data_IF_087781425969
#
_entry.id   IF_087781425969
#
_cell.length_a   1.000
_cell.length_b   1.000
_cell.length_c   1.000
_cell.angle_alpha   90.00
_cell.angle_beta   90.00
_cell.angle_gamma   90.00
#
_symmetry.space_group_name_H-M   'P 1'
#
loop_
_entity.id
_entity.type
_entity.pdbx_description
1 polymer ?
#
# COMPACT_ATOMS: atom_id res chain seq x y z
N UNK A 1 -29.81 -0.56 -5.30
CA UNK A 1 -28.51 -0.52 -5.08
C UNK A 1 -28.31 0.57 -4.65
N UNK A 2 -27.63 0.84 -3.55
CA UNK A 2 -26.59 1.75 -2.81
C UNK A 2 -25.48 2.40 -3.78
N UNK A 3 -25.76 3.57 -5.22
CA UNK A 3 -24.69 3.82 -5.95
C UNK A 3 -23.40 4.23 -4.77
N UNK A 4 -22.55 3.21 -4.93
CA UNK A 4 -20.94 3.45 -4.17
C UNK A 4 -20.42 4.60 -4.62
N UNK A 5 -20.14 5.67 -3.98
CA UNK A 5 -19.29 6.81 -4.42
C UNK A 5 -18.29 7.47 -4.62
N UNK A 6 -17.79 7.26 -6.06
CA UNK A 6 -16.20 7.12 -6.58
C UNK A 6 -16.00 8.29 -6.29
N UNK A 7 -14.49 7.81 -5.87
CA UNK A 7 -13.46 9.08 -5.46
C UNK A 7 -12.74 9.81 -6.61
N UNK A 8 -13.25 9.86 -8.09
CA UNK A 8 -12.94 10.74 -8.79
C UNK A 8 -14.14 11.44 -9.86
N UNK A 9 -13.89 12.44 -9.59
CA UNK A 9 -14.74 13.33 -10.40
C UNK A 9 -14.66 14.34 -11.60
N UNK A 10 -15.32 14.32 -12.47
CA UNK A 10 -14.88 15.72 -13.61
C UNK A 10 -15.95 16.85 -13.26
N UNK A 11 -15.40 18.10 -13.23
CA UNK A 11 -16.14 18.74 -12.83
C UNK A 11 -16.03 19.46 -14.75
N UNK A 12 -17.11 19.37 -15.33
CA UNK A 12 -17.70 19.79 -16.60
C UNK A 12 -17.68 21.20 -17.05
N UNK A 13 -18.04 21.97 -15.72
CA UNK A 13 -18.13 24.16 -16.06
C UNK A 13 -16.51 24.15 -16.18
N UNK A 14 -15.91 23.46 -15.63
CA UNK A 14 -14.59 23.84 -15.51
C UNK A 14 -13.73 22.68 -16.97
N UNK A 15 -14.04 21.72 -17.29
CA UNK A 15 -13.39 21.26 -18.83
C UNK A 15 -13.60 21.58 -20.05
N UNK A 16 -11.70 22.24 -20.31
CA UNK A 16 -11.72 23.01 -21.27
C UNK A 16 -11.95 21.70 -22.59
N UNK A 17 -11.91 20.62 -22.40
CA UNK A 17 -12.05 19.40 -23.36
C UNK A 17 -10.72 19.47 -24.44
N UNK A 18 -9.62 19.77 -23.68
CA UNK A 18 -7.91 19.59 -24.27
C UNK A 18 -7.21 18.20 -24.32
N UNK A 19 -8.14 17.18 -24.32
CA UNK A 19 -7.77 15.80 -23.86
C UNK A 19 -6.25 15.54 -23.05
N UNK A 20 -5.78 16.19 -22.87
CA UNK A 20 -4.29 15.66 -22.06
C UNK A 20 -4.88 14.75 -21.35
N UNK A 21 -5.59 14.84 -20.07
CA UNK A 21 -6.00 13.68 -19.17
C UNK A 21 -5.98 12.27 -20.08
N UNK A 22 -7.20 12.37 -21.01
CA UNK A 22 -6.81 10.94 -21.64
C UNK A 22 -5.32 10.71 -22.47
N UNK A 23 -4.63 11.16 -22.95
CA UNK A 23 -3.45 11.16 -23.13
C UNK A 23 -2.40 10.55 -22.30
N UNK A 24 -2.67 10.96 -21.02
CA UNK A 24 -1.50 10.64 -19.78
C UNK A 24 -1.96 9.61 -18.91
N UNK A 25 -3.18 9.26 -19.12
CA UNK A 25 -3.90 8.11 -17.98
C UNK A 25 -3.29 6.72 -18.54
N UNK A 26 -2.41 6.06 -17.95
CA UNK A 26 -1.45 4.95 -18.20
C UNK A 26 -2.79 3.57 -18.32
N UNK A 27 -4.42 3.84 -17.60
CA UNK A 27 -5.22 2.70 -18.12
C UNK A 27 -5.86 2.93 -18.82
N UNK A 28 -6.09 4.07 -19.62
CA UNK A 28 -7.41 4.34 -20.59
C UNK A 28 -8.67 4.50 -20.44
N UNK A 29 -8.55 4.79 -18.49
CA UNK A 29 -9.55 5.22 -18.06
C UNK A 29 -10.69 6.78 -18.15
N UNK A 30 -10.07 7.59 -19.48
CA UNK A 30 -10.43 8.50 -19.63
C UNK A 30 -10.66 8.57 -21.28
N UNK A 31 -11.65 8.82 -21.68
CA UNK A 31 -11.80 9.15 -23.30
C UNK A 31 -12.73 10.81 -23.11
N UNK A 32 -12.08 10.73 -24.86
CA UNK A 32 -13.65 11.85 -25.58
C UNK A 32 -14.18 11.55 -26.55
N UNK A 33 -15.92 11.59 -26.26
CA UNK A 33 -16.58 11.36 -27.26
C UNK A 33 -16.73 12.71 -27.91
N UNK A 34 -16.53 12.71 -29.22
CA UNK A 34 -16.40 14.00 -29.82
C UNK A 34 -17.71 14.00 -30.69
N UNK A 35 -19.08 12.97 -30.26
CA UNK A 35 -20.59 13.83 -30.94
C UNK A 35 -20.97 14.17 -29.53
N UNK A 36 -20.88 13.71 -28.39
CA UNK A 36 -21.57 14.51 -27.11
C UNK A 36 -20.34 15.59 -26.93
N UNK A 37 -19.62 15.57 -27.63
CA UNK A 37 -17.76 16.70 -27.12
C UNK A 37 -17.85 16.96 -25.39
N UNK A 38 -17.95 15.63 -25.23
CA UNK A 38 -18.12 15.51 -23.35
C UNK A 38 -16.36 14.38 -23.27
N UNK A 39 -15.88 14.91 -22.39
CA UNK A 39 -15.14 13.95 -21.71
C UNK A 39 -15.56 13.04 -20.73
N UNK A 40 -14.85 11.50 -21.04
CA UNK A 40 -15.68 10.67 -19.50
C UNK A 40 -15.03 9.81 -18.90
N UNK A 41 -14.92 9.88 -17.69
CA UNK A 41 -14.00 8.68 -16.92
C UNK A 41 -14.61 7.01 -16.72
N UNK A 42 -14.40 6.23 -16.73
CA UNK A 42 -14.34 5.04 -16.58
C UNK A 42 -13.98 5.02 -15.04
N UNK A 43 -15.09 4.39 -14.32
CA UNK A 43 -14.55 4.35 -12.95
C UNK A 43 -14.22 3.36 -12.65
N UNK A 44 -14.48 1.92 -13.51
CA UNK A 44 -14.08 0.55 -13.71
C UNK A 44 -12.73 0.43 -14.08
N UNK A 45 -11.85 1.48 -14.89
CA UNK A 45 -10.93 1.40 -15.31
C UNK A 45 -9.98 1.95 -14.57
N UNK A 46 -10.57 3.34 -13.55
CA UNK A 46 -9.52 4.11 -13.03
C UNK A 46 -8.84 3.49 -11.80
N UNK A 47 -7.74 3.35 -11.71
CA UNK A 47 -6.73 2.92 -10.78
C UNK A 47 -6.35 3.86 -9.48
N UNK A 48 -6.83 5.17 -9.75
CA UNK A 48 -7.06 6.09 -8.97
C UNK A 48 -5.51 6.76 -8.68
N UNK A 49 -4.35 6.81 -9.80
CA UNK A 49 -3.68 7.42 -9.59
C UNK A 49 -3.01 8.87 -9.49
N UNK A 50 -4.36 9.41 -9.88
CA UNK A 50 -4.13 10.94 -9.81
C UNK A 50 -3.47 11.63 -11.19
N UNK A 51 -2.88 11.40 -11.85
CA UNK A 51 -1.90 11.62 -12.84
C UNK A 51 -2.36 12.93 -13.39
N UNK A 52 -3.58 12.67 -13.83
CA UNK A 52 -5.28 13.20 -15.08
C UNK A 52 -5.40 14.49 -14.26
N UNK A 53 -5.90 14.51 -12.82
CA UNK A 53 -6.05 15.40 -11.62
C UNK A 53 -4.79 16.40 -11.94
N UNK A 54 -3.19 16.10 -11.32
CA UNK A 54 -2.30 16.72 -11.59
C UNK A 54 -2.01 17.19 -13.16
N UNK A 55 -2.24 16.99 -14.32
CA UNK A 55 -2.24 17.66 -15.36
C UNK A 55 -2.82 18.49 -16.18
N UNK A 56 -4.45 18.45 -15.76
CA UNK A 56 -5.37 19.15 -15.58
C UNK A 56 -5.42 20.75 -15.31
N UNK A 57 -5.33 21.38 -16.88
CA UNK A 57 -4.67 22.97 -16.56
C UNK A 57 -5.74 23.69 -16.18
N UNK A 58 -7.11 23.25 -15.98
CA UNK A 58 -8.41 24.40 -15.55
C UNK A 58 -8.87 23.48 -14.33
N UNK A 59 -8.14 22.41 -13.56
CA UNK A 59 -8.31 21.19 -12.31
C UNK A 59 -9.63 21.42 -12.27
N UNK A 60 -10.05 20.78 -13.60
CA UNK A 60 -11.64 20.11 -13.91
C UNK A 60 -11.38 18.93 -13.01
N UNK A 61 -10.88 17.81 -13.08
CA UNK A 61 -10.67 16.79 -12.23
C UNK A 61 -10.17 16.74 -10.83
N UNK A 62 -11.58 16.63 -9.88
CA UNK A 62 -11.12 16.48 -8.18
C UNK A 62 -10.89 14.83 -7.58
N UNK A 63 -10.47 14.57 -6.80
CA UNK A 63 -10.00 13.58 -6.38
C UNK A 63 -10.86 13.81 -4.98
N UNK A 64 -11.36 12.31 -4.28
CA UNK A 64 -11.67 12.40 -2.83
C UNK A 64 -10.71 12.34 -1.95
N UNK A 65 -9.46 12.53 -2.44
CA UNK A 65 -8.53 12.01 -1.62
C UNK A 65 -6.94 12.10 -2.00
N UNK A 66 -6.38 12.98 -1.63
CA UNK A 66 -4.83 13.50 -1.88
C UNK A 66 -4.85 13.88 -2.71
N UNK A 67 -5.24 15.33 -3.24
CA UNK A 67 -5.49 16.54 -3.61
C UNK A 67 -4.72 17.29 -2.83
N UNK A 68 -4.00 17.68 -3.98
CA UNK A 68 -2.70 18.42 -3.49
C UNK A 68 -2.98 19.76 -2.65
N UNK A 69 -4.19 20.15 -2.62
CA UNK A 69 -4.53 21.28 -1.40
C UNK A 69 -4.16 20.55 0.29
N UNK A 70 -5.16 19.14 -0.19
CA UNK A 70 -5.00 18.83 1.29
C UNK A 70 -3.76 18.63 1.50
N UNK A 71 -2.72 17.90 1.02
CA UNK A 71 -1.64 17.53 1.12
C UNK A 71 -0.42 18.79 1.46
N UNK A 72 -0.58 19.65 0.68
CA UNK A 72 0.21 21.09 1.05
C UNK A 72 -0.18 21.55 2.49
N UNK A 73 -1.79 21.34 2.25
CA UNK A 73 -2.50 21.93 4.07
C UNK A 73 -1.52 21.02 4.89
N UNK A 74 -1.60 19.26 4.94
CA UNK A 74 -0.83 18.63 6.40
C UNK A 74 0.49 18.81 5.65
N UNK A 75 1.63 19.08 5.13
CA UNK A 75 2.72 19.84 4.91
C UNK A 75 2.92 20.82 5.79
N UNK A 76 2.14 21.79 5.71
CA UNK A 76 1.66 23.01 6.62
C UNK A 76 1.92 22.74 8.17
N UNK A 77 1.22 22.14 8.35
CA UNK A 77 0.69 21.26 9.87
C UNK A 77 1.90 20.93 10.71
N UNK A 78 1.94 20.02 9.46
CA UNK A 78 3.47 19.27 9.84
C UNK A 78 4.58 20.13 10.24
N UNK A 79 4.81 21.29 9.43
CA UNK A 79 6.05 22.17 9.56
C UNK A 79 6.01 22.97 10.37
N UNK A 80 5.16 22.94 10.94
CA UNK A 80 4.84 23.94 12.45
C UNK A 80 5.34 23.08 13.68
N UNK A 81 5.19 21.41 13.47
CA UNK A 81 4.77 20.35 14.52
C UNK A 81 6.78 19.76 14.86
N UNK A 82 7.04 19.76 13.86
CA UNK A 82 8.16 19.10 13.09
C UNK A 82 9.38 20.04 13.49
N UNK A 83 9.57 21.46 13.18
CA UNK A 83 10.73 21.96 13.47
C UNK A 83 11.63 21.78 12.30
N UNK A 84 11.39 21.06 11.27
CA UNK A 84 12.04 20.49 10.42
C UNK A 84 11.23 21.30 8.87
N UNK A 85 12.51 21.38 7.97
CA UNK A 85 12.17 21.68 6.67
C UNK A 85 12.20 20.80 5.47
N UNK A 86 12.95 19.80 5.80
CA UNK A 86 12.97 18.49 5.34
C UNK A 86 11.50 18.14 4.58
N UNK A 87 11.27 17.85 3.56
CA UNK A 87 9.55 17.20 3.37
C UNK A 87 10.09 15.99 3.03
N UNK A 88 9.79 14.58 3.24
CA UNK A 88 10.05 13.71 2.19
C UNK A 88 8.55 12.77 1.86
N UNK A 89 8.58 12.45 0.53
CA UNK A 89 6.77 12.45 0.18
C UNK A 89 7.70 11.25 -0.90
N UNK A 90 6.73 9.88 -0.21
CA UNK A 90 6.60 8.42 -0.16
C UNK A 90 5.58 7.76 -0.98
N UNK A 91 6.35 7.29 -2.07
CA UNK A 91 5.31 6.29 -2.71
C UNK A 91 5.00 4.99 -2.46
N UNK A 92 3.82 4.67 -1.84
CA UNK A 92 3.40 3.46 -1.04
C UNK A 92 4.18 2.12 -1.33
N UNK A 93 4.37 1.75 -2.88
CA UNK A 93 5.10 0.79 -3.40
C UNK A 93 6.74 1.15 -2.89
N UNK A 94 6.95 1.91 -2.41
CA UNK A 94 8.80 1.95 -1.93
C UNK A 94 8.25 2.21 -0.08
N UNK A 95 7.76 2.22 0.30
CA UNK A 95 7.20 2.63 1.81
C UNK A 95 7.00 1.51 2.43
N UNK A 96 7.59 0.32 2.39
CA UNK A 96 6.93 -0.82 3.56
C UNK A 96 6.78 -0.19 4.86
N UNK A 97 5.77 -0.80 5.88
CA UNK A 97 5.70 -0.31 7.05
C UNK A 97 6.44 -0.56 8.18
N UNK A 98 7.87 -1.13 7.47
CA UNK A 98 9.19 -1.28 7.90
C UNK A 98 10.19 -0.10 8.37
N UNK A 99 10.70 -0.20 8.94
CA UNK A 99 11.91 1.25 8.94
C UNK A 99 12.45 1.37 8.30
N UNK A 100 12.64 0.64 7.37
CA UNK A 100 14.03 0.50 5.80
C UNK A 100 13.87 2.08 5.49
N UNK A 101 12.59 2.38 5.50
CA UNK A 101 12.88 4.12 4.81
C UNK A 101 13.55 5.02 5.80
N UNK A 102 13.59 4.60 7.08
CA UNK A 102 14.46 5.60 7.98
C UNK A 102 16.15 5.15 7.35
N UNK A 103 16.08 3.48 7.15
CA UNK A 103 18.00 3.41 6.78
C UNK A 103 18.22 4.29 5.75
N UNK A 104 17.42 3.88 4.09
CA UNK A 104 17.64 4.55 3.30
C UNK A 104 17.84 6.06 3.65
N UNK A 105 17.11 6.99 4.42
CA UNK A 105 17.27 8.12 4.62
C UNK A 105 18.24 8.41 5.44
N UNK A 106 18.62 7.69 6.52
CA UNK A 106 20.03 7.56 7.50
C UNK A 106 21.39 7.77 6.40
N UNK A 107 21.24 6.91 5.37
CA UNK A 107 22.52 6.83 4.51
C UNK A 107 22.73 8.30 3.81
N UNK A 108 21.09 9.13 3.14
CA UNK A 108 21.71 10.48 2.83
C UNK A 108 21.60 11.55 3.71
N UNK A 109 22.30 11.28 4.99
CA UNK A 109 22.04 12.45 6.54
C UNK A 109 20.78 12.71 6.70
N UNK A 110 19.87 11.82 6.42
CA UNK A 110 18.60 13.18 6.77
C UNK A 110 17.54 12.05 8.21
N UNK A 111 17.99 12.74 9.23
CA UNK A 111 17.24 11.96 10.49
C UNK A 111 15.62 12.63 11.14
N UNK A 112 15.45 14.07 10.66
CA UNK A 112 14.20 14.62 10.89
C UNK A 112 13.69 15.10 9.23
N UNK A 113 12.34 14.78 9.48
CA UNK A 113 11.96 14.97 7.80
C UNK A 113 10.36 14.83 8.04
N UNK A 114 9.29 15.43 7.52
CA UNK A 114 8.07 16.02 7.25
C UNK A 114 7.76 14.73 6.30
N UNK A 115 7.16 13.52 6.56
CA UNK A 115 6.75 12.26 6.18
C UNK A 115 5.49 12.78 5.04
N UNK A 116 5.09 12.82 4.00
CA UNK A 116 4.20 12.24 3.50
C UNK A 116 3.71 11.21 2.64
N UNK A 117 3.07 10.13 2.91
CA UNK A 117 2.90 8.68 1.89
C UNK A 117 1.91 9.34 0.93
N UNK A 118 1.71 8.62 0.15
CA UNK A 118 0.91 8.85 -1.37
C UNK A 118 0.87 7.55 -2.08
N UNK A 119 -0.53 6.99 -2.44
CA UNK A 119 -0.38 5.96 -3.87
C UNK A 119 0.94 5.88 -4.59
N UNK A 120 0.96 6.89 -5.45
CA UNK A 120 1.95 7.40 -6.42
C UNK A 120 2.25 8.69 -6.44
N UNK A 121 3.56 8.96 -6.27
CA UNK A 121 4.24 10.55 -6.68
C UNK A 121 4.27 10.85 -8.19
N UNK A 122 4.26 10.25 -9.09
CA UNK A 122 3.32 10.20 -10.25
C UNK A 122 2.50 11.38 -9.90
N UNK A 123 1.42 11.38 -9.20
CA UNK A 123 0.66 12.61 -9.10
C UNK A 123 0.67 14.11 -8.47
N UNK A 124 1.96 13.95 -8.27
CA UNK A 124 2.84 15.03 -7.85
C UNK A 124 2.90 16.39 -9.05
N UNK A 125 2.55 17.36 -8.54
CA UNK A 125 2.57 18.24 -10.10
C UNK A 125 3.56 19.14 -9.38
N UNK A 126 4.44 19.96 -10.36
CA UNK A 126 5.30 20.96 -10.13
C UNK A 126 5.12 22.15 -9.21
N UNK A 127 3.92 22.83 -9.92
CA UNK A 127 3.28 24.29 -9.84
C UNK A 127 2.59 23.73 -8.55
N UNK A 128 1.59 23.20 -7.76
CA UNK A 128 0.65 22.88 -7.11
C UNK A 128 1.46 22.17 -5.95
N UNK A 129 2.38 21.22 -6.03
CA UNK A 129 2.79 20.41 -4.90
C UNK A 129 4.37 20.98 -4.75
N UNK A 130 5.06 20.82 -5.62
CA UNK A 130 6.53 20.60 -4.96
C UNK A 130 7.19 22.20 -4.90
N UNK A 131 6.79 23.38 -6.04
CA UNK A 131 6.64 24.83 -6.03
C UNK A 131 6.19 25.69 -4.80
N UNK A 132 5.11 24.77 -4.45
CA UNK A 132 4.15 25.13 -3.29
C UNK A 132 4.80 24.57 -2.29
N UNK A 133 4.94 23.71 -1.50
CA UNK A 133 5.95 23.23 -0.40
C UNK A 133 7.32 23.83 -0.65
N UNK A 134 8.32 24.05 -1.51
CA UNK A 134 9.18 25.33 -1.28
C UNK A 134 8.44 27.03 -1.28
N UNK A 135 7.75 27.28 -1.38
CA UNK A 135 7.16 28.95 -1.18
C UNK A 135 6.64 28.69 0.30
N UNK A 136 6.21 27.29 0.90
CA UNK A 136 5.62 27.77 2.25
C UNK A 136 6.69 27.15 3.32
N UNK A 137 8.24 27.09 2.96
CA UNK A 137 9.54 27.45 3.84
C UNK A 137 10.29 25.65 3.57
N UNK A 138 9.52 25.14 2.97
CA UNK A 138 10.45 23.16 2.78
C UNK A 138 11.49 23.99 1.84
N UNK A 139 12.75 23.95 2.57
CA UNK A 139 14.25 23.66 1.67
C UNK A 139 14.52 22.20 0.94
N UNK A 140 14.03 21.36 1.48
CA UNK A 140 14.69 20.01 0.72
C UNK A 140 13.85 19.06 0.85
N UNK A 141 13.40 18.55 -0.45
CA UNK A 141 12.00 17.80 -1.07
C UNK A 141 13.13 16.25 -1.29
N UNK A 142 12.38 15.11 -0.55
CA UNK A 142 12.94 14.05 -0.97
C UNK A 142 12.13 12.98 -1.55
N UNK A 143 12.22 12.70 -2.82
CA UNK A 143 10.99 11.76 -3.46
C UNK A 143 11.30 10.28 -3.48
N UNK A 144 10.86 9.64 -2.49
CA UNK A 144 11.30 8.20 -2.35
C UNK A 144 10.21 7.59 -3.46
N UNK A 145 10.57 6.66 -4.49
CA UNK A 145 9.87 6.42 -5.45
C UNK A 145 10.32 4.73 -5.84
N UNK A 146 8.72 4.08 -6.80
CA UNK A 146 9.83 2.87 -7.42
C UNK A 146 10.68 2.96 -8.43
N UNK A 147 11.19 2.15 -8.70
CA UNK A 147 12.00 2.26 -9.92
C UNK A 147 10.81 1.93 -11.46
N UNK A 148 11.47 1.94 -12.42
CA UNK A 148 10.58 2.42 -13.89
C UNK A 148 10.71 1.08 -13.77
N UNK A 149 10.93 0.36 -13.90
CA UNK A 149 10.74 -1.06 -14.28
C UNK A 149 9.70 -2.05 -13.62
N UNK A 150 9.21 -1.48 -12.27
CA UNK A 150 8.46 -2.09 -10.87
C UNK A 150 7.30 -1.26 -10.51
N UNK A 151 7.30 0.30 -11.74
CA UNK A 151 6.23 0.96 -11.66
C UNK A 151 4.71 0.51 -10.89
N UNK A 152 4.21 0.95 -9.82
CA UNK A 152 3.13 0.03 -9.87
C UNK A 152 1.74 0.77 -10.64
N UNK A 153 2.52 2.01 -10.57
CA UNK A 153 1.04 2.57 -11.96
C UNK A 153 1.18 2.87 -13.46
N UNK A 154 2.04 2.07 -13.60
CA UNK A 154 2.87 2.28 -15.14
C UNK A 154 4.00 2.94 -15.41
N UNK A 155 3.76 4.61 -15.44
CA UNK A 155 4.32 5.11 -15.51
C UNK A 155 4.23 6.60 -14.63
N UNK A 156 3.65 6.19 -13.39
CA UNK A 156 4.33 7.00 -12.17
C UNK A 156 5.76 7.58 -12.33
N UNK A 157 6.18 6.53 -11.79
CA UNK A 157 8.00 6.71 -11.28
C UNK A 157 8.28 7.90 -12.73
N UNK A 158 8.44 7.20 -13.81
CA UNK A 158 8.65 8.20 -14.94
C UNK A 158 8.54 9.61 -15.44
N UNK A 159 6.85 9.69 -14.85
CA UNK A 159 6.26 11.04 -15.01
C UNK A 159 7.06 11.98 -13.51
N UNK A 160 7.15 11.25 -12.55
CA UNK A 160 7.41 12.21 -11.32
C UNK A 160 9.15 12.86 -12.06
N UNK A 161 9.82 12.02 -12.39
CA UNK A 161 11.43 11.85 -13.01
C UNK A 161 11.18 12.86 -13.75
N UNK A 162 10.73 12.94 -14.63
CA UNK A 162 10.59 14.33 -16.08
C UNK A 162 10.31 15.52 -14.86
N UNK A 163 9.12 15.70 -14.48
CA UNK A 163 8.71 16.58 -13.87
C UNK A 163 9.82 16.98 -12.76
N UNK A 164 9.98 16.35 -11.70
CA UNK A 164 11.35 16.94 -11.11
C UNK A 164 12.62 17.53 -11.51
N UNK A 165 12.80 16.63 -12.76
CA UNK A 165 13.98 17.05 -13.99
C UNK A 165 14.01 18.33 -14.19
N UNK A 166 12.58 18.56 -14.99
CA UNK A 166 12.16 19.79 -15.19
C UNK A 166 12.32 21.21 -14.23
N UNK A 167 11.89 20.84 -13.02
CA UNK A 167 11.82 21.66 -12.17
C UNK A 167 12.57 21.98 -11.38
N UNK A 168 14.06 21.34 -11.27
CA UNK A 168 15.50 20.76 -11.10
C UNK A 168 16.23 22.35 -12.03
N UNK A 169 16.00 22.21 -13.23
CA UNK A 169 16.57 23.22 -14.37
C UNK A 169 15.95 24.44 -14.19
N UNK A 170 14.19 24.91 -14.07
CA UNK A 170 13.83 25.95 -13.38
C UNK A 170 14.25 26.81 -12.19
N UNK A 171 14.44 25.79 -11.27
CA UNK A 171 14.68 26.18 -9.74
C UNK A 171 16.58 26.74 -10.08
N UNK A 172 17.08 26.06 -10.65
CA UNK A 172 18.62 26.35 -11.03
C UNK A 172 18.85 28.03 -11.88
N UNK A 173 18.21 28.12 -13.18
CA UNK A 173 17.51 29.98 -13.46
C UNK A 173 17.11 30.44 -12.71
N UNK A 174 16.37 30.00 -11.37
CA UNK A 174 15.79 30.94 -10.59
C UNK A 174 17.10 31.33 -9.28
N UNK A 175 18.69 30.91 -9.70
CA UNK A 175 18.94 30.55 -8.56
C UNK A 175 19.24 30.03 -7.71
N UNK A 176 18.12 28.74 -7.59
CA UNK A 176 18.36 27.55 -6.15
C UNK A 176 19.45 27.00 -7.02
N UNK A 177 20.48 26.38 -6.33
CA UNK A 177 20.73 25.35 -6.50
C UNK A 177 20.30 23.70 -6.53
N UNK A 178 20.21 22.88 -7.42
CA UNK A 178 19.65 21.89 -7.73
C UNK A 178 19.44 20.61 -6.75
N UNK A 179 20.04 21.48 -5.50
CA UNK A 179 19.67 20.02 -4.51
C UNK A 179 18.28 19.99 -3.93
N UNK A 180 17.50 21.39 -3.88
CA UNK A 180 16.51 21.08 -3.10
C UNK A 180 15.43 20.16 -3.23
N UNK A 181 15.38 19.29 -4.71
CA UNK A 181 14.67 18.25 -4.71
C UNK A 181 15.44 17.16 -4.99
N UNK A 182 15.59 15.97 -4.41
CA UNK A 182 16.16 14.62 -4.93
C UNK A 182 15.43 13.81 -5.00
N UNK A 183 15.21 12.42 -5.79
CA UNK A 183 14.41 11.54 -6.28
C UNK A 183 15.57 10.16 -5.69
N UNK A 184 15.17 9.39 -4.94
CA UNK A 184 15.50 8.15 -4.22
C UNK A 184 14.70 6.93 -4.66
N UNK A 185 15.28 5.84 -5.33
CA UNK A 185 14.59 4.53 -5.95
C UNK A 185 14.29 3.96 -4.69
N UNK A 186 13.52 3.33 -4.52
CA UNK A 186 13.45 2.46 -3.54
C UNK A 186 12.61 1.25 -3.80
N UNK A 187 12.80 0.56 -4.69
CA UNK A 187 11.65 -0.83 -5.22
C UNK A 187 11.76 -1.59 -4.04
N UNK A 188 10.66 -2.09 -3.61
CA UNK A 188 10.09 -3.68 -2.91
C UNK A 188 10.89 -4.64 -3.78
N UNK A 189 12.12 -5.38 -3.33
CA UNK A 189 12.45 -6.21 -4.12
C UNK A 189 12.50 -7.46 -3.19
N UNK A 190 12.69 -9.21 -3.47
CA UNK A 190 13.30 -10.42 -3.02
C UNK A 190 14.63 -9.97 -2.38
N UNK A 191 14.69 -10.44 -1.00
CA UNK A 191 16.06 -10.33 -1.10
C UNK A 191 16.31 -11.59 -0.32
N UNK A 192 17.52 -12.39 -0.82
CA UNK A 192 17.86 -13.67 -0.12
C UNK A 192 19.14 -14.03 0.85
N UNK A 193 19.48 -14.96 2.16
CA UNK A 193 20.38 -15.01 2.67
C UNK A 193 20.63 -16.38 2.42
N UNK A 194 21.96 -16.67 1.93
CA UNK A 194 22.83 -17.95 1.40
C UNK A 194 22.50 -18.72 1.86
N UNK A 195 22.75 -18.43 3.84
CA UNK A 195 23.67 -19.50 4.43
C UNK A 195 21.85 -20.32 4.99
N UNK A 196 20.83 -19.86 4.95
CA UNK A 196 19.80 -20.29 5.31
C UNK A 196 19.18 -21.30 4.05
N UNK A 197 19.71 -21.14 2.93
CA UNK A 197 18.80 -21.95 1.52
C UNK A 197 19.13 -23.12 2.17
N UNK A 198 18.26 -24.33 1.66
CA UNK A 198 18.57 -25.40 1.28
C UNK A 198 18.81 -26.02 -0.18
N UNK A 199 18.20 -24.95 -1.16
CA UNK A 199 18.27 -25.53 -2.60
C UNK A 199 16.86 -26.48 -2.63
N UNK A 200 15.67 -26.08 -2.19
CA UNK A 200 14.62 -26.64 -2.73
C UNK A 200 13.92 -25.69 -3.50
N UNK A 201 13.86 -24.45 -4.11
CA UNK A 201 13.97 -24.24 -5.56
C UNK A 201 12.14 -24.04 -5.94
N UNK A 202 11.76 -23.58 -4.20
CA UNK A 202 10.41 -23.67 -4.13
C UNK A 202 10.02 -22.44 -4.66
N UNK A 203 11.17 -21.30 -4.86
CA UNK A 203 11.23 -19.90 -5.04
C UNK A 203 10.89 -19.65 -6.24
N UNK A 204 11.89 -20.64 -7.18
CA UNK A 204 11.73 -20.36 -8.44
C UNK A 204 10.68 -20.37 -9.17
N UNK A 205 9.90 -22.19 -8.41
CA UNK A 205 8.89 -22.43 -9.04
C UNK A 205 7.63 -21.60 -8.67
N UNK A 206 7.25 -20.97 -7.95
CA UNK A 206 5.92 -19.61 -7.20
C UNK A 206 6.43 -18.73 -7.93
N UNK A 207 7.42 -18.19 -8.74
CA UNK A 207 7.82 -16.60 -9.31
C UNK A 207 6.59 -16.69 -10.59
N UNK A 208 5.68 -15.74 -9.82
CA UNK A 208 4.99 -15.16 -11.42
C UNK A 208 5.75 -14.83 -12.32
N UNK A 209 6.80 -13.97 -12.22
CA UNK A 209 7.16 -12.82 -13.17
C UNK A 209 8.71 -13.65 -13.36
N UNK A 210 8.82 -15.16 -13.52
CA UNK A 210 10.23 -15.68 -13.41
C UNK A 210 11.25 -14.99 -12.92
N UNK A 211 11.31 -14.13 -12.11
CA UNK A 211 12.27 -13.50 -11.56
C UNK A 211 13.25 -14.18 -10.71
N UNK A 212 13.01 -15.25 -10.57
CA UNK A 212 13.87 -16.35 -9.59
C UNK A 212 14.55 -17.19 -10.80
N UNK A 213 16.13 -17.17 -10.59
CA UNK A 213 16.46 -18.89 -10.98
C UNK A 213 17.04 -19.38 -9.92
N UNK A 214 16.95 -21.01 -9.97
CA UNK A 214 17.71 -21.35 -8.95
C UNK A 214 18.99 -21.86 -9.98
N UNK A 215 20.01 -21.54 -8.63
CA UNK A 215 21.12 -21.96 -9.42
C UNK A 215 21.61 -23.23 -8.24
N UNK A 216 23.00 -24.04 -8.64
CA UNK A 216 23.45 -25.18 -8.03
C UNK A 216 23.70 -24.58 -6.86
N UNK A 217 23.98 -25.61 -5.63
CA UNK A 217 24.37 -25.31 -4.41
C UNK A 217 23.34 -24.18 -3.49
N UNK A 218 22.49 -24.13 -3.66
CA UNK A 218 21.29 -23.12 -3.03
C UNK A 218 21.52 -21.53 -2.87
N UNK A 219 21.64 -20.73 -3.58
CA UNK A 219 22.23 -19.71 -4.03
C UNK A 219 20.81 -19.24 -5.32
N UNK A 220 19.96 -18.92 -5.26
CA UNK A 220 19.20 -18.46 -6.36
C UNK A 220 19.39 -17.11 -6.67
N UNK A 221 19.57 -16.86 -8.07
CA UNK A 221 19.85 -15.72 -8.52
C UNK A 221 18.40 -14.73 -8.80
N UNK A 222 18.15 -13.79 -8.23
CA UNK A 222 17.30 -12.65 -7.82
C UNK A 222 17.62 -11.39 -9.27
N UNK A 223 16.58 -11.54 -10.14
CA UNK A 223 16.49 -10.87 -11.28
C UNK A 223 15.83 -9.76 -10.88
N UNK A 224 16.24 -8.81 -10.31
CA UNK A 224 15.77 -7.41 -9.55
C UNK A 224 15.04 -6.45 -10.81
N UNK A 225 14.90 -6.35 -12.00
CA UNK A 225 14.36 -5.78 -12.98
C UNK A 225 12.87 -6.67 -13.24
N UNK A 226 12.69 -7.92 -13.03
CA UNK A 226 11.88 -8.60 -13.20
C UNK A 226 10.98 -8.95 -12.01
N UNK A 227 11.45 -8.72 -10.86
CA UNK A 227 11.16 -8.63 -9.75
C UNK A 227 10.17 -7.54 -9.20
N UNK A 228 8.86 -7.51 -9.31
CA UNK A 228 7.89 -7.14 -8.62
C UNK A 228 7.51 -7.19 -7.28
N UNK A 229 8.27 -8.25 -6.45
CA UNK A 229 7.94 -7.37 -5.10
C UNK A 229 6.55 -8.50 -4.38
N UNK A 230 6.28 -9.17 -4.77
CA UNK A 230 4.97 -9.55 -4.44
C UNK A 230 5.17 -10.50 -3.50
N UNK A 231 6.03 -11.16 -2.71
CA UNK A 231 6.23 -11.86 -2.01
C UNK A 231 5.82 -13.24 -1.74
N UNK A 232 5.21 -14.08 -2.91
CA UNK A 232 4.94 -15.56 -3.36
C UNK A 232 6.09 -16.40 -3.15
N UNK A 233 7.10 -15.95 -2.96
CA UNK A 233 8.61 -16.42 -3.05
C UNK A 233 8.86 -16.74 -1.67
N UNK A 234 8.02 -15.46 -0.65
CA UNK A 234 8.82 -15.37 0.72
C UNK A 234 7.69 -16.78 1.69
N UNK A 235 6.79 -16.81 1.17
CA UNK A 235 5.91 -17.53 1.76
C UNK A 235 6.17 -19.01 1.50
N UNK A 236 6.73 -19.27 0.48
CA UNK A 236 6.54 -20.49 0.52
C UNK A 236 8.35 -21.21 1.10
N UNK A 237 9.22 -20.30 1.47
CA UNK A 237 10.32 -20.46 1.70
C UNK A 237 10.23 -21.70 2.96
N UNK A 238 10.91 -22.36 3.26
CA UNK A 238 10.44 -23.36 4.62
C UNK A 238 11.62 -22.76 5.88
N UNK A 239 12.99 -22.09 5.30
CA UNK A 239 14.12 -21.62 5.79
C UNK A 239 14.09 -20.42 6.31
N UNK A 240 13.00 -19.50 5.57
CA UNK A 240 12.58 -18.12 5.97
C UNK A 240 14.21 -17.39 4.74
N UNK A 241 14.79 -18.00 4.12
CA UNK A 241 15.95 -17.89 3.53
C UNK A 241 15.52 -16.54 2.08
N UNK A 242 14.70 -16.46 1.56
CA UNK A 242 14.14 -15.34 0.93
C UNK A 242 12.59 -14.67 1.43
N UNK A 243 12.89 -13.50 1.65
CA UNK A 243 11.92 -12.31 1.94
C UNK A 243 11.71 -11.20 1.23
N UNK A 244 10.54 -10.21 1.47
CA UNK A 244 10.89 -9.49 0.90
C UNK A 244 10.73 -8.18 2.06
N UNK A 245 11.75 -7.84 1.84
CA UNK A 245 12.55 -6.24 2.91
C UNK A 245 10.94 -5.23 3.42
N UNK A 246 10.99 -5.44 4.39
CA UNK A 246 9.95 -4.93 5.23
C UNK A 246 8.94 -5.20 5.49
N UNK A 247 8.59 -6.70 5.21
CA UNK A 247 7.09 -7.52 5.31
C UNK A 247 8.32 -9.06 5.72
N UNK A 248 8.80 -9.22 6.53
CA UNK A 248 10.00 -9.98 6.91
C UNK A 248 8.80 -10.99 7.61
N UNK A 249 8.98 -12.32 7.66
CA UNK A 249 7.81 -12.95 8.55
C UNK A 249 7.92 -13.23 10.02
N UNK A 250 9.62 -13.29 10.30
CA UNK A 250 9.74 -12.91 12.01
C UNK A 250 8.90 -11.86 12.42
N UNK A 251 9.34 -10.12 12.01
CA UNK A 251 8.99 -9.03 12.53
C UNK A 251 7.45 -8.84 12.47
N UNK A 252 6.77 -9.68 11.41
CA UNK A 252 5.63 -9.46 11.13
C UNK A 252 4.44 -10.57 12.17
N UNK A 253 5.07 -11.61 12.60
CA UNK A 253 4.97 -12.51 13.30
C UNK A 253 4.98 -12.02 14.83
N UNK A 254 6.14 -11.14 14.82
CA UNK A 254 6.59 -10.88 16.46
C UNK A 254 5.31 -9.57 16.33
N UNK A 255 5.19 -8.89 15.64
CA UNK A 255 3.92 -7.63 15.73
C UNK A 255 2.38 -8.38 15.59
N UNK A 256 2.28 -9.63 15.71
CA UNK A 256 1.12 -9.92 15.96
C UNK A 256 1.19 -10.75 16.99
N UNK A 257 1.76 -11.18 17.61
CA UNK A 257 1.92 -11.43 18.84
C UNK A 257 1.67 -10.22 19.93
N UNK A 258 2.54 -9.21 19.56
CA UNK A 258 2.84 -8.17 20.47
C UNK A 258 0.71 -7.71 20.70
N UNK A 259 0.32 -7.17 19.49
CA UNK A 259 -0.93 -6.61 19.27
C UNK A 259 -1.94 -7.84 19.78
N UNK A 260 -1.46 -9.09 19.74
CA UNK A 260 -2.47 -10.28 20.54
C UNK A 260 -2.74 -9.75 21.95
N UNK A 261 -1.12 -9.82 22.57
CA UNK A 261 -1.18 -9.20 23.91
C UNK A 261 -1.94 -7.51 24.39
N UNK A 262 -2.11 -6.67 23.63
CA UNK A 262 -3.04 -5.87 23.79
C UNK A 262 -4.41 -6.02 23.37
N UNK A 263 -4.54 -6.68 22.79
CA UNK A 263 -5.78 -6.88 22.39
C UNK A 263 -6.65 -8.04 23.70
N UNK A 264 -6.01 -8.78 24.15
CA UNK A 264 -6.16 -9.37 25.28
C UNK A 264 -6.60 -8.51 26.63
N UNK A 265 -5.32 -7.78 26.59
CA UNK A 265 -5.66 -6.55 28.09
C UNK A 265 -6.88 -5.70 27.52
N UNK A 266 -7.18 -5.24 25.69
CA UNK A 266 -8.71 -4.51 25.57
C UNK A 266 -9.50 -5.67 26.19
N UNK A 267 -9.58 -6.56 26.07
CA UNK A 267 -10.82 -7.89 26.23
C UNK A 267 -11.01 -7.64 27.63
N UNK A 268 -10.46 -7.98 28.27
CA UNK A 268 -9.92 -7.72 30.00
C UNK A 268 -11.00 -6.02 30.57
N UNK A 269 -10.54 -5.38 29.82
CA UNK A 269 -11.48 -4.13 30.07
C UNK A 269 -12.63 -3.83 29.44
N UNK A 270 -13.31 -4.89 28.90
CA UNK A 270 -14.81 -4.96 28.55
C UNK A 270 -14.94 -4.53 26.65
N UNK A 271 -13.99 -4.38 26.18
CA UNK A 271 -13.72 -4.20 24.73
C UNK A 271 -13.47 -5.54 24.13
N UNK A 272 -14.88 -5.59 23.38
CA UNK A 272 -14.78 -7.00 22.48
C UNK A 272 -15.89 -6.50 21.87
N UNK A 273 -15.66 -7.20 20.07
CA UNK A 273 -14.99 -8.28 19.34
C UNK A 273 -14.01 -7.29 19.49
N UNK A 274 -12.34 -8.05 19.21
CA UNK A 274 -10.90 -7.05 18.55
C UNK A 274 -10.89 -7.55 17.85
N UNK A 275 -10.88 -6.82 16.54
CA UNK A 275 -10.34 -7.76 15.33
C UNK A 275 -9.21 -7.66 14.68
N UNK A 276 -8.41 -8.41 13.68
CA UNK A 276 -7.28 -8.19 13.09
C UNK A 276 -7.51 -7.86 11.86
N UNK A 277 -7.04 -7.00 11.07
CA UNK A 277 -7.43 -6.32 9.52
C UNK A 277 -5.80 -6.79 9.00
N UNK A 278 -5.47 -7.88 7.94
CA UNK A 278 -4.51 -7.80 7.28
C UNK A 278 -4.87 -6.85 5.74
N UNK A 279 -4.29 -5.75 5.75
CA UNK A 279 -5.04 -4.82 4.93
C UNK A 279 -3.53 -4.65 3.69
N UNK A 280 -4.05 -5.47 2.58
CA UNK A 280 -2.53 -5.25 0.73
C UNK A 280 -2.66 -3.43 0.94
N UNK A 281 -1.46 -3.00 0.75
CA UNK A 281 -1.15 -1.59 0.68
C UNK A 281 -2.25 -1.64 -0.67
N UNK A 282 -2.60 -1.59 -1.47
CA UNK A 282 -3.06 -1.33 -2.39
C UNK A 282 -4.34 -1.59 -2.54
N UNK A 283 -5.22 -2.05 -1.20
CA UNK A 283 -6.77 -2.47 -1.20
C UNK A 283 -7.33 -1.34 -0.85
N UNK A 284 -6.80 -0.20 0.28
CA UNK A 284 -7.69 1.05 1.10
C UNK A 284 -6.33 2.07 1.25
N UNK A 285 -6.57 3.26 0.87
CA UNK A 285 -5.38 4.34 0.93
C UNK A 285 -6.07 4.98 2.30
N UNK A 286 -7.25 5.24 2.27
CA UNK A 286 -7.29 6.23 3.68
C UNK A 286 -7.04 5.99 4.65
N UNK A 287 -7.33 4.59 4.87
CA UNK A 287 -7.51 3.85 6.36
C UNK A 287 -5.73 3.45 6.66
N UNK A 288 -5.28 3.39 6.01
CA UNK A 288 -3.65 2.72 5.61
C UNK A 288 -2.67 4.27 6.31
N UNK A 289 -3.09 5.29 6.15
CA UNK A 289 -2.60 7.15 6.72
C UNK A 289 -2.64 6.92 7.96
N UNK A 290 -3.73 6.66 8.59
CA UNK A 290 -4.58 7.21 10.22
C UNK A 290 -4.32 6.08 10.97
N UNK A 291 -3.15 4.95 10.64
CA UNK A 291 -3.03 3.75 11.16
C UNK A 291 -2.36 4.12 12.60
N UNK A 292 -2.96 4.63 13.69
CA UNK A 292 -1.77 5.17 14.99
C UNK A 292 -1.39 4.07 15.77
N UNK A 293 -0.23 3.20 16.08
CA UNK A 293 0.34 2.26 16.99
C UNK A 293 -0.61 0.73 16.88
N UNK A 294 -0.77 0.63 15.32
CA UNK A 294 -1.50 -0.51 14.46
C UNK A 294 -3.20 -0.68 14.79
N UNK A 295 -3.80 0.70 15.54
CA UNK A 295 -5.02 1.13 15.37
C UNK A 295 -5.49 1.61 14.89
N UNK A 296 -6.78 1.47 13.89
CA UNK A 296 -7.56 2.81 13.20
C UNK A 296 -8.83 3.05 13.75
N UNK A 297 -9.40 1.79 14.89
CA UNK A 297 -10.34 2.19 15.92
C UNK A 297 -9.68 1.43 17.36
N UNK A 298 -10.81 1.78 18.54
CA UNK A 298 -10.32 0.74 19.62
C UNK A 298 -9.70 -0.44 19.61
N UNK A 299 -10.83 -1.05 18.77
CA UNK A 299 -11.44 -2.64 18.73
C UNK A 299 -10.53 -3.20 17.60
N UNK A 300 -9.79 -2.23 16.60
CA UNK A 300 -9.37 -2.43 14.97
C UNK A 300 -8.13 -2.44 14.94
N UNK A 301 -7.43 -3.44 14.97
CA UNK A 301 -5.84 -3.52 14.58
C UNK A 301 -5.60 -3.54 13.19
N UNK A 302 -4.70 -3.14 12.52
CA UNK A 302 -4.40 -3.47 11.06
C UNK A 302 -2.99 -3.63 10.69
N UNK A 303 -2.70 -4.82 10.05
CA UNK A 303 -1.01 -5.13 10.19
C UNK A 303 -1.51 -4.97 7.88
N UNK A 304 -0.24 -4.44 7.37
CA UNK A 304 -0.06 -3.67 6.21
C UNK A 304 0.28 -5.30 5.53
N UNK A 305 0.36 -6.04 4.55
CA UNK A 305 0.53 -6.93 3.26
C UNK A 305 1.41 -6.54 2.46
N UNK A 306 2.05 -6.55 1.81
CA UNK A 306 2.14 -5.59 0.62
C UNK A 306 1.66 -6.40 -0.89
N UNK A 307 0.84 -7.34 -0.72
CA UNK A 307 -0.02 -8.01 -1.74
C UNK A 307 -0.70 -9.25 -1.12
N UNK A 308 -1.56 -9.77 -1.53
CA UNK A 308 -2.29 -10.85 -0.95
C UNK A 308 -1.54 -12.36 -1.55
N UNK A 309 -0.77 -12.08 -2.39
CA UNK A 309 0.34 -12.95 -2.60
C UNK A 309 1.31 -13.20 -1.19
N UNK A 310 1.16 -12.16 -0.48
CA UNK A 310 2.25 -12.27 0.77
C UNK A 310 0.71 -12.72 2.17
N UNK A 311 -0.22 -12.81 1.79
CA UNK A 311 -1.44 -13.16 2.54
C UNK A 311 -0.67 -14.70 3.32
N UNK A 312 0.00 -14.24 4.45
CA UNK A 312 0.38 -16.22 4.96
C UNK A 312 -0.72 -16.58 6.04
N UNK A 313 -0.98 -17.94 5.45
CA UNK A 313 -1.97 -18.75 6.34
C UNK A 313 -1.84 -18.84 7.74
N UNK A 314 -0.13 -18.93 8.02
CA UNK A 314 0.78 -19.26 9.40
C UNK A 314 -0.38 -18.12 10.42
N UNK A 315 0.41 -16.53 9.71
CA UNK A 315 0.00 -15.56 10.49
C UNK A 315 -1.32 -15.07 10.76
N UNK A 316 -2.64 -15.61 9.54
CA UNK A 316 -3.79 -15.34 10.25
C UNK A 316 -4.45 -16.50 11.21
N UNK A 317 -3.82 -17.74 11.65
CA UNK A 317 -3.94 -18.93 12.56
C UNK A 317 -3.68 -17.85 13.82
N UNK A 318 -2.03 -17.76 13.71
CA UNK A 318 -1.25 -17.03 14.48
C UNK A 318 -1.81 -15.53 15.34
N UNK A 319 -2.82 -15.09 14.44
CA UNK A 319 -3.97 -13.79 14.77
C UNK A 319 -4.97 -14.58 15.52
N UNK A 320 -5.68 -15.65 15.26
CA UNK A 320 -6.54 -16.46 16.16
C UNK A 320 -6.11 -16.88 17.26
N UNK A 321 -4.73 -17.39 17.23
CA UNK A 321 -4.49 -17.79 18.73
C UNK A 321 -3.79 -17.10 19.71
N UNK A 322 -3.34 -15.89 19.10
CA UNK A 322 -3.29 -14.58 20.06
C UNK A 322 -4.36 -13.75 20.29
N UNK A 323 -5.66 -14.43 20.14
CA UNK A 323 -6.87 -13.70 21.12
C UNK A 323 -7.59 -12.59 20.10
N UNK A 324 -7.50 -13.04 19.11
CA UNK A 324 -8.23 -11.84 18.02
C UNK A 324 -9.52 -12.85 17.94
N UNK A 325 -10.72 -11.88 18.03
CA UNK A 325 -11.70 -12.53 17.66
C UNK A 325 -11.95 -12.68 16.09
N UNK A 326 -11.78 -12.00 15.69
CA UNK A 326 -11.85 -12.15 14.14
C UNK A 326 -10.68 -11.17 12.86
N UNK A 327 -10.20 -12.02 12.25
CA UNK A 327 -9.40 -11.93 10.91
C UNK A 327 -9.99 -11.53 10.04
N UNK A 328 -10.14 -10.15 9.27
CA UNK A 328 -10.46 -9.96 7.96
C UNK A 328 -9.18 -9.63 7.29
N UNK A 329 -8.82 -10.33 5.97
CA UNK A 329 -8.21 -10.08 4.88
C UNK A 329 -9.30 -8.90 4.04
N UNK A 330 -8.32 -7.77 3.82
CA UNK A 330 -8.44 -6.89 2.83
C UNK A 330 -7.53 -6.75 1.89
N UNK A 331 -7.91 -7.04 0.51
CA UNK A 331 -7.52 -7.39 -1.12
C UNK A 331 -8.21 -6.24 -1.80
N UNK A 332 -6.89 -6.70 -3.26
CA UNK A 332 -7.81 -5.58 -4.24
C UNK A 332 -8.96 -6.43 -5.09
N UNK A 333 -9.32 -5.87 -5.53
CA UNK A 333 -10.75 -6.64 -6.97
C UNK A 333 -9.53 -6.74 -7.74
N UNK A 334 -10.42 -8.07 -8.67
CA UNK A 334 -9.21 -8.21 -9.33
C UNK A 334 -8.26 -7.75 -10.90
N UNK A 335 -9.50 -6.69 -11.36
CA UNK A 335 -9.31 -5.78 -12.28
C UNK A 335 -8.10 -4.68 -11.40
N UNK A 336 -7.65 -4.86 -10.71
CA UNK A 336 -7.23 -3.61 -9.42
C UNK A 336 -6.16 -3.67 -9.34
N UNK A 337 -5.46 -5.73 -9.04
CA UNK A 337 -4.28 -5.84 -8.35
C UNK A 337 -2.89 -5.28 -9.50
N UNK A 338 -2.04 -4.31 -8.49
CA UNK A 338 -1.17 -3.64 -9.32
C UNK A 338 0.03 -4.58 -9.83
N UNK A 339 -0.18 -5.63 -9.31
CA UNK A 339 1.14 -6.73 -9.65
C UNK A 339 0.21 -8.19 -10.86
N UNK A 340 -1.26 -7.76 -10.88
CA UNK A 340 -1.87 -8.68 -11.69
C UNK A 340 -1.19 -10.52 -11.88
N UNK A 341 -1.18 -10.56 -11.71
CA UNK A 341 -0.16 -12.37 -11.59
C UNK A 341 0.49 -12.88 -10.60
N UNK A 342 0.32 -14.20 -9.90
CA UNK A 342 0.45 -15.02 -8.87
C UNK A 342 -0.72 -15.32 -8.05
N UNK A 343 -2.00 -14.77 -8.64
CA UNK A 343 -3.02 -14.36 -7.71
C UNK A 343 -3.39 -16.18 -7.54
N UNK A 344 -3.88 -16.85 -8.28
CA UNK A 344 -3.73 -18.26 -8.48
C UNK A 344 -3.41 -18.80 -7.07
N UNK A 345 -2.11 -18.61 -6.76
CA UNK A 345 -1.37 -18.93 -5.38
C UNK A 345 -1.73 -18.65 -4.30
N UNK A 346 -2.44 -16.90 -4.07
CA UNK A 346 -3.11 -17.08 -3.14
C UNK A 346 -4.45 -17.57 -2.79
N UNK A 347 -5.08 -17.52 -4.03
CA UNK A 347 -6.33 -18.40 -3.51
C UNK A 347 -6.13 -19.61 -3.16
N UNK A 348 -5.20 -20.24 -3.46
CA UNK A 348 -5.06 -22.15 -3.07
C UNK A 348 -4.22 -21.68 -1.73
N UNK A 349 -3.39 -20.98 -1.43
CA UNK A 349 -3.18 -20.65 0.15
C UNK A 349 -4.52 -20.61 0.89
N UNK A 350 -5.82 -19.77 0.32
CA UNK A 350 -6.69 -19.19 0.71
C UNK A 350 -7.58 -20.20 1.54
N UNK A 351 -7.67 -21.25 -0.02
CA UNK A 351 -8.50 -22.58 0.41
C UNK A 351 -7.95 -23.45 1.18
N UNK A 352 -6.48 -23.66 1.02
CA UNK A 352 -5.88 -24.62 2.31
C UNK A 352 -5.88 -23.84 3.65
N UNK A 353 -6.40 -22.92 4.04
CA UNK A 353 -6.82 -21.84 5.29
C UNK A 353 -7.87 -22.10 5.43
N UNK A 354 -8.62 -22.02 4.90
CA UNK A 354 -9.90 -22.15 5.13
C UNK A 354 -9.99 -23.89 5.64
N UNK A 355 -9.79 -24.95 4.99
CA UNK A 355 -9.86 -26.37 5.25
C UNK A 355 -9.29 -26.25 6.61
N UNK A 356 -8.24 -25.91 6.74
CA UNK A 356 -7.58 -25.72 7.64
C UNK A 356 -8.64 -25.08 9.56
N UNK A 357 -9.13 -24.18 8.87
CA UNK A 357 -10.25 -23.34 9.44
C UNK A 357 -11.54 -23.82 10.00
N UNK A 358 -11.76 -25.10 9.14
CA UNK A 358 -13.38 -25.34 8.90
C UNK A 358 -12.64 -26.50 9.98
N UNK A 359 -11.70 -27.39 9.85
CA UNK A 359 -11.37 -28.35 11.15
C UNK A 359 -11.21 -28.04 12.62
N UNK A 360 -10.73 -26.82 12.47
CA UNK A 360 -10.47 -25.71 13.76
C UNK A 360 -12.04 -25.04 14.56
N UNK A 361 -12.73 -25.57 13.61
CA UNK A 361 -14.02 -24.78 13.87
C UNK A 361 -13.85 -23.06 14.50
N UNK A 362 -12.92 -22.59 13.48
CA UNK A 362 -12.78 -21.50 13.22
C UNK A 362 -13.01 -20.86 11.62
N UNK A 363 -13.66 -20.96 11.16
CA UNK A 363 -14.10 -20.51 9.97
C UNK A 363 -14.77 -19.42 9.73
N UNK A 364 -15.53 -19.32 10.76
CA UNK A 364 -16.89 -17.80 10.48
C UNK A 364 -15.87 -17.00 10.65
N UNK A 365 -14.53 -17.19 11.88
CA UNK A 365 -13.70 -15.77 12.11
C UNK A 365 -12.79 -14.96 11.38
N UNK A 366 -12.72 -15.57 9.92
CA UNK A 366 -11.49 -15.44 8.89
C UNK A 366 -12.76 -14.84 7.75
N UNK A 367 -12.35 -13.42 6.71
CA UNK A 367 -12.96 -13.40 5.87
C UNK A 367 -12.04 -12.90 4.75
N UNK A 368 -12.27 -12.91 3.64
CA UNK A 368 -11.34 -12.67 2.95
C UNK A 368 -12.81 -11.11 2.35
N UNK A 369 -12.09 -9.55 2.13
CA UNK A 369 -12.80 -8.39 1.38
C UNK A 369 -11.86 -7.97 0.03
N UNK A 370 -12.65 -8.55 -0.75
CA UNK A 370 -11.93 -7.94 -2.44
C UNK A 370 -12.71 -6.17 -2.54
N UNK A 371 -11.59 -5.24 -2.21
CA UNK A 371 -12.59 -3.79 -2.53
C UNK A 371 -11.67 -3.00 -3.41
N UNK A 372 -11.76 -2.00 -3.44
CA UNK A 372 -11.21 -1.23 -4.91
C UNK A 372 -10.76 0.67 -3.84
N UNK A 373 -9.73 0.85 -3.75
CA UNK A 373 -9.79 2.79 -3.26
C UNK A 373 -10.95 3.46 -4.12
N UNK A 374 -11.10 3.15 -5.19
CA UNK A 374 -12.23 4.05 -5.96
C UNK A 374 -13.57 4.39 -5.28
N UNK A 375 -14.19 3.14 -4.33
CA UNK A 375 -15.56 3.45 -3.73
C UNK A 375 -15.26 3.50 -2.81
N UNK A 376 -15.54 4.87 -2.31
CA UNK A 376 -15.64 5.30 -0.79
C UNK A 376 -16.85 4.73 0.05
N UNK A 377 -16.11 4.61 1.75
CA UNK A 377 -16.94 3.69 2.26
C UNK A 377 -17.15 2.51 2.12
N UNK A 378 -16.67 2.17 1.54
CA UNK A 378 -16.79 0.18 0.98
C UNK A 378 -15.81 -0.14 2.25
N UNK A 379 -14.92 0.32 2.72
CA UNK A 379 -13.72 -0.47 3.30
C UNK A 379 -14.75 -0.79 4.85
N UNK A 380 -15.44 0.67 5.26
CA UNK A 380 -15.95 0.98 6.48
C UNK A 380 -16.90 0.38 6.16
N UNK A 381 -18.03 -0.02 6.03
CA UNK A 381 -19.38 -0.54 5.67
C UNK A 381 -19.18 -2.18 5.89
N UNK A 382 -17.97 -2.73 5.01
CA UNK A 382 -17.22 -4.26 5.24
C UNK A 382 -17.03 -4.23 6.94
N UNK A 383 -16.01 -3.82 7.76
CA UNK A 383 -15.37 -3.68 8.68
C UNK A 383 -16.66 -3.70 10.22
N UNK A 384 -18.00 -2.59 9.99
CA UNK A 384 -18.71 -2.34 10.51
C UNK A 384 -19.42 -3.53 10.52
N UNK A 385 -20.12 -4.22 9.76
CA UNK A 385 -20.48 -5.85 9.04
C UNK A 385 -19.80 -6.66 9.93
N UNK A 386 -18.35 -6.83 9.63
CA UNK A 386 -17.75 -7.95 10.21
C UNK A 386 -17.23 -8.12 11.82
N UNK A 387 -17.40 -6.93 11.98
CA UNK A 387 -17.34 -6.20 13.67
C UNK A 387 -18.95 -6.61 14.01
N UNK A 388 -20.05 -6.86 13.68
CA UNK A 388 -21.13 -7.26 13.61
C UNK A 388 -21.42 -8.33 13.98
N UNK A 389 -20.99 -9.38 12.78
CA UNK A 389 -20.47 -10.70 12.44
C UNK A 389 -19.67 -11.08 14.05
N UNK A 390 -18.70 -10.55 14.43
CA UNK A 390 -18.14 -11.40 15.80
C UNK A 390 -18.47 -10.94 16.59
N UNK A 391 -19.38 -10.02 16.96
CA UNK A 391 -19.87 -9.53 18.21
C UNK A 391 -21.11 -10.84 18.27
N UNK A 392 -22.02 -11.32 17.93
CA UNK A 392 -22.76 -12.37 17.63
C UNK A 392 -21.91 -13.82 17.99
N UNK A 393 -20.74 -14.18 17.52
CA UNK A 393 -19.81 -15.30 17.84
C UNK A 393 -19.11 -15.29 19.28
N UNK A 394 -19.03 -14.12 19.53
CA UNK A 394 -18.22 -13.97 20.94
C UNK A 394 -18.89 -14.90 21.84
N UNK A 395 -19.95 -15.22 22.31
CA UNK A 395 -21.07 -16.51 23.11
C UNK A 395 -20.55 -17.33 23.07
N UNK A 396 -19.75 -18.40 21.40
CA UNK A 396 -19.43 -19.32 21.49
C UNK A 396 -18.08 -19.28 21.45
N UNK A 397 -17.22 -20.34 22.22
CA UNK A 397 -15.57 -20.90 22.25
C UNK A 397 -14.89 -19.76 22.55
N UNK A 398 -14.54 -19.47 24.16
CA UNK A 398 -13.25 -19.13 23.92
C UNK A 398 -11.90 -20.03 23.94
N UNK A 399 -11.50 -20.09 23.17
CA UNK A 399 -10.15 -20.98 22.29
C UNK A 399 -9.23 -20.40 23.19
N UNK A 400 -8.79 -19.50 23.90
CA UNK A 400 -7.66 -18.44 24.54
C UNK A 400 -7.64 -18.87 25.93
N UNK A 401 -8.60 -20.02 26.20
CA UNK A 401 -8.71 -20.17 27.86
C UNK A 401 -8.47 -21.82 27.69
N UNK A 402 -8.08 -22.58 26.70
CA UNK A 402 -7.22 -23.70 26.29
C UNK A 402 -5.81 -24.11 25.95
N UNK A 403 -5.75 -22.64 25.63
CA UNK A 403 -4.03 -23.26 24.89
C UNK A 403 -3.08 -22.80 26.27
N UNK A 404 -2.93 -22.35 27.51
CA UNK A 404 -2.27 -22.32 28.41
C UNK A 404 -2.12 -23.94 29.24
N UNK A 405 -2.93 -24.57 29.09
CA UNK A 405 -2.98 -25.86 29.62
C UNK A 405 -2.33 -27.01 28.86
#
# INVERSE_FOLDING_TARGET
MIQEAVAIKLNEDYCSKCNLCCTVCPFEAISFDANAGKTEIDAEKCQLCGICASTCPSLAIELAYYDEKALINHVREQTEAFGTRTLVVMCRGSSPPSGEILDVLKEQNVKEFIPVRVPCVGRLSPGSFYLKALSIGINKIIAIQCDQNSCRYKRGSEINMRRVQLLRTLLGQLGHKGEALTIIENPLKAVYATEKCVGCDKCEFICPYSAIEAQPFATPEVNLEACKGCGACAIVCPHIAIQLQGFEYEPSSQAIREYGVEARKLKARGASPIVLVFCCQWAEFPTLDYIKNGFIRQNVIVAQIPCFNALDPVHVLEALLSGFDGVLAVVCRDEDCKLSEGRGMAEDNLLALERTLERLNLRERFEVFKTSPRYMGSFDAKLDSFILQMSSLSGSNQLWMRIDE
#
